data_IF_485623456236
#
_entry.id   IF_485623456236
#
_cell.length_a   1.000
_cell.length_b   1.000
_cell.length_c   1.000
_cell.angle_alpha   90.00
_cell.angle_beta   90.00
_cell.angle_gamma   90.00
#
_symmetry.space_group_name_H-M   'P 1'
#
loop_
_entity.id
_entity.type
_entity.pdbx_description
1 polymer ?
#
# COMPACT_ATOMS: atom_id res chain seq x y z
N UNK A 1 -21.36 49.09 -16.17
CA UNK A 1 -20.28 47.87 -16.35
C UNK A 1 -20.17 47.27 -14.91
N UNK A 2 -20.78 46.93 -13.75
CA UNK A 2 -20.28 46.63 -12.45
C UNK A 2 -20.27 44.46 -12.74
N UNK A 3 -18.33 44.65 -12.28
CA UNK A 3 -18.05 43.32 -12.62
C UNK A 3 -18.57 42.75 -11.00
N UNK A 4 -19.25 41.82 -11.19
CA UNK A 4 -20.04 40.63 -10.44
C UNK A 4 -18.58 39.92 -9.47
N UNK A 5 -18.65 40.30 -8.28
CA UNK A 5 -17.36 39.52 -7.44
C UNK A 5 -17.70 37.79 -7.77
N UNK A 6 -16.55 37.15 -8.09
CA UNK A 6 -16.86 35.65 -8.01
C UNK A 6 -17.01 35.52 -6.47
N UNK A 7 -18.04 34.52 -6.04
CA UNK A 7 -17.98 34.03 -5.41
C UNK A 7 -16.10 32.95 -4.87
N UNK A 8 -15.13 33.80 -3.78
CA UNK A 8 -14.45 32.54 -3.41
C UNK A 8 -15.12 31.80 -2.57
N UNK A 9 -13.98 30.34 -3.41
CA UNK A 9 -14.35 28.92 -2.97
C UNK A 9 -14.15 29.30 -1.52
N UNK A 10 -15.22 28.82 -0.49
CA UNK A 10 -15.12 28.68 0.51
C UNK A 10 -14.65 27.52 0.52
N UNK A 11 -13.31 27.16 0.87
CA UNK A 11 -12.68 26.48 1.67
C UNK A 11 -14.01 25.62 2.85
N UNK A 12 -14.85 25.53 3.00
CA UNK A 12 -16.30 24.90 3.89
C UNK A 12 -14.89 23.72 4.61
N UNK A 13 -14.59 24.08 6.11
CA UNK A 13 -13.82 22.96 6.42
C UNK A 13 -14.97 21.22 6.66
N UNK A 14 -13.71 21.04 6.27
CA UNK A 14 -14.54 19.46 6.43
C UNK A 14 -15.73 19.11 7.52
N UNK A 15 -16.87 18.05 7.44
CA UNK A 15 -17.59 17.95 8.69
C UNK A 15 -17.19 16.44 9.24
N UNK A 16 -17.53 16.58 10.55
CA UNK A 16 -17.21 15.09 10.94
C UNK A 16 -17.47 14.00 10.76
N UNK A 17 -18.59 14.27 9.57
CA UNK A 17 -18.72 12.63 8.75
C UNK A 17 -17.90 12.57 8.00
N UNK A 18 -17.53 14.07 7.29
CA UNK A 18 -16.28 14.08 6.00
C UNK A 18 -15.27 13.03 6.54
N UNK A 19 -14.58 13.62 7.67
CA UNK A 19 -13.25 13.15 8.51
C UNK A 19 -13.47 11.69 8.64
N UNK A 20 -15.06 11.26 9.14
CA UNK A 20 -14.59 9.82 9.49
C UNK A 20 -15.04 8.77 8.00
N UNK A 21 -15.66 8.91 7.26
CA UNK A 21 -15.26 8.64 6.28
C UNK A 21 -13.77 8.37 5.35
N UNK A 22 -13.54 9.80 5.42
CA UNK A 22 -12.21 9.79 5.25
C UNK A 22 -11.31 8.63 5.85
N UNK A 23 -11.42 9.03 6.92
CA UNK A 23 -10.41 8.07 7.95
C UNK A 23 -11.24 6.23 7.13
N UNK A 24 -12.00 6.30 7.66
CA UNK A 24 -12.90 4.79 6.96
C UNK A 24 -12.25 4.34 5.47
N UNK A 25 -12.50 5.26 4.34
CA UNK A 25 -11.75 5.06 3.13
C UNK A 25 -10.38 4.19 3.17
N UNK A 26 -8.99 5.26 3.59
CA UNK A 26 -8.30 5.27 3.94
C UNK A 26 -7.67 3.81 4.94
N UNK A 27 -8.81 3.42 5.87
CA UNK A 27 -8.21 1.73 6.52
C UNK A 27 -8.56 0.43 5.06
N UNK A 28 -9.75 1.08 4.67
CA UNK A 28 -9.92 0.05 3.62
C UNK A 28 -8.76 -0.58 2.79
N UNK A 29 -8.21 1.06 2.07
CA UNK A 29 -6.94 0.81 1.54
C UNK A 29 -5.69 0.10 2.60
N UNK A 30 -5.54 0.54 3.13
CA UNK A 30 -4.36 -0.16 3.89
C UNK A 30 -5.20 -1.97 4.03
N UNK A 31 -6.39 -2.19 4.42
CA UNK A 31 -6.08 -3.79 4.09
C UNK A 31 -6.05 -4.35 3.05
N UNK A 32 -6.39 -3.29 2.31
CA UNK A 32 -6.05 -4.29 0.85
C UNK A 32 -4.48 -4.48 0.71
N UNK A 33 -3.78 -3.31 0.93
CA UNK A 33 -2.07 -3.56 0.63
C UNK A 33 -1.66 -4.40 1.78
N UNK A 34 -2.20 -4.75 2.82
CA UNK A 34 -1.70 -5.82 3.92
C UNK A 34 -2.15 -7.07 2.91
N UNK A 35 -2.92 -7.64 2.59
CA UNK A 35 -3.65 -8.45 1.23
C UNK A 35 -2.84 -8.84 0.56
N UNK A 36 -2.30 -7.74 -0.23
CA UNK A 36 -1.12 -7.78 -1.18
C UNK A 36 -0.01 -7.91 -0.67
N UNK A 37 0.75 -7.55 -0.05
CA UNK A 37 1.55 -7.72 0.82
C UNK A 37 1.78 -9.08 1.49
N UNK A 38 0.90 -9.82 1.64
CA UNK A 38 0.73 -11.40 2.02
C UNK A 38 0.34 -12.45 0.96
N UNK A 39 -0.30 -11.78 0.01
CA UNK A 39 -0.02 -12.78 -1.32
C UNK A 39 1.26 -12.38 -2.20
N UNK A 40 1.95 -11.70 -2.11
CA UNK A 40 3.18 -11.44 -3.14
C UNK A 40 4.53 -12.92 -2.66
N UNK A 41 4.65 -13.35 -1.47
CA UNK A 41 5.60 -14.74 -1.28
C UNK A 41 5.17 -15.45 -2.40
N UNK A 42 4.05 -15.94 -1.94
CA UNK A 42 2.71 -16.93 -2.56
C UNK A 42 2.83 -17.05 -4.44
N UNK A 43 3.23 -16.13 -4.79
CA UNK A 43 3.54 -15.85 -6.49
C UNK A 43 5.01 -16.69 -6.73
N UNK A 44 5.57 -17.05 -5.99
CA UNK A 44 7.19 -18.06 -6.38
C UNK A 44 7.04 -18.76 -5.54
N UNK A 45 6.31 -19.35 -4.30
CA UNK A 45 6.37 -20.58 -3.66
C UNK A 45 7.35 -21.64 -4.72
N UNK A 46 6.74 -22.32 -5.74
CA UNK A 46 6.62 -23.54 -6.23
C UNK A 46 8.27 -23.32 -7.28
N UNK A 47 8.62 -21.68 -7.40
CA UNK A 47 9.65 -21.66 -7.76
C UNK A 47 11.51 -22.46 -7.23
N UNK A 48 12.12 -22.49 -8.26
CA UNK A 48 13.80 -22.98 -6.94
C UNK A 48 14.05 -21.29 -6.63
N UNK A 49 14.36 -21.72 -5.17
CA UNK A 49 15.16 -20.89 -4.14
C UNK A 49 16.25 -20.62 -4.27
N UNK A 50 17.13 -22.14 -4.48
CA UNK A 50 18.39 -21.78 -4.82
C UNK A 50 18.95 -22.87 -5.78
N UNK A 51 20.20 -22.43 -6.30
CA UNK A 51 20.88 -23.71 -7.49
C UNK A 51 20.49 -25.25 -7.06
N UNK A 52 21.42 -25.94 -6.15
CA UNK A 52 20.81 -27.27 -5.36
C UNK A 52 19.25 -27.44 -5.93
N UNK A 53 18.11 -27.06 -5.84
CA UNK A 53 16.86 -27.03 -5.96
C UNK A 53 16.69 -27.93 -7.07
N UNK A 54 17.16 -27.54 -8.07
CA UNK A 54 17.33 -27.93 -9.71
C UNK A 54 18.13 -28.73 -10.20
N UNK A 55 19.58 -28.38 -9.67
CA UNK A 55 20.69 -29.29 -10.18
C UNK A 55 20.61 -30.78 -10.93
N UNK A 56 19.52 -31.33 -9.60
CA UNK A 56 19.31 -33.19 -10.41
C UNK A 56 18.69 -33.01 -11.82
N UNK A 57 18.01 -31.97 -11.99
CA UNK A 57 16.95 -32.41 -12.70
C UNK A 57 17.50 -31.24 -14.32
N UNK A 58 17.85 -30.36 -14.28
CA UNK A 58 18.04 -29.19 -15.36
C UNK A 58 19.50 -28.47 -15.03
N UNK A 59 20.56 -28.79 -16.04
CA UNK A 59 22.05 -27.94 -15.87
C UNK A 59 22.16 -26.97 -17.15
N UNK A 60 22.99 -26.65 -16.74
CA UNK A 60 23.94 -25.65 -17.94
C UNK A 60 23.73 -24.23 -17.98
N UNK A 61 24.06 -23.34 -18.67
CA UNK A 61 23.67 -21.65 -18.67
C UNK A 61 22.40 -21.94 -18.66
N UNK A 62 21.54 -22.03 -19.81
CA UNK A 62 19.88 -21.88 -19.60
C UNK A 62 19.51 -22.00 -18.00
N UNK A 63 19.81 -22.76 -17.24
CA UNK A 63 19.13 -22.76 -15.70
C UNK A 63 19.93 -21.86 -15.09
N UNK A 64 21.26 -21.67 -15.10
CA UNK A 64 22.11 -20.74 -14.62
C UNK A 64 21.32 -19.38 -14.93
N UNK A 65 21.06 -19.12 -16.14
CA UNK A 65 20.09 -17.53 -16.33
C UNK A 65 19.13 -17.44 -15.70
N UNK A 66 18.00 -18.41 -15.85
CA UNK A 66 16.85 -18.88 -14.74
C UNK A 66 16.81 -18.68 -13.93
N UNK A 67 17.78 -19.14 -12.61
CA UNK A 67 17.56 -19.18 -11.30
C UNK A 67 18.07 -17.49 -11.24
N UNK A 68 19.22 -17.30 -11.60
CA UNK A 68 19.67 -15.76 -11.59
C UNK A 68 18.51 -14.53 -11.43
N UNK A 69 17.70 -14.94 -13.09
CA UNK A 69 16.30 -14.03 -13.63
C UNK A 69 15.42 -14.18 -11.84
N UNK A 70 15.14 -15.76 -11.29
CA UNK A 70 13.88 -15.99 -10.24
C UNK A 70 14.65 -15.21 -8.93
N UNK A 71 15.94 -15.41 -8.94
CA UNK A 71 16.64 -14.89 -7.73
C UNK A 71 16.15 -13.47 -7.65
N UNK A 72 16.53 -12.88 -8.75
CA UNK A 72 16.17 -10.94 -9.07
C UNK A 72 14.57 -10.93 -8.99
N UNK A 73 14.11 -11.49 -9.01
CA UNK A 73 12.46 -10.79 -9.05
C UNK A 73 12.36 -11.76 -7.28
N UNK A 74 12.66 -12.64 -6.97
CA UNK A 74 12.36 -12.54 -5.11
C UNK A 74 12.74 -11.30 -4.32
N UNK A 75 13.90 -10.63 -4.62
CA UNK A 75 14.43 -9.45 -4.34
C UNK A 75 13.43 -8.77 -4.59
N UNK A 76 12.61 -7.82 -6.05
CA UNK A 76 11.90 -7.10 -6.31
C UNK A 76 10.43 -7.68 -5.66
N UNK A 77 9.57 -8.93 -5.46
CA UNK A 77 8.57 -8.91 -5.19
C UNK A 77 8.85 -8.53 -3.14
N UNK A 78 10.07 -8.91 -2.60
CA UNK A 78 10.41 -8.46 -0.75
C UNK A 78 10.48 -6.97 -1.02
N UNK A 79 10.83 -6.39 -2.14
CA UNK A 79 10.63 -4.44 -1.80
C UNK A 79 9.66 -4.47 -1.67
N UNK A 80 8.72 -5.02 -2.84
CA UNK A 80 7.09 -4.72 -2.79
C UNK A 80 6.34 -4.82 -1.88
N UNK A 81 7.08 -5.77 -1.51
CA UNK A 81 5.86 -6.32 0.20
C UNK A 81 6.02 -5.53 1.12
N UNK A 82 7.40 -5.32 1.50
CA UNK A 82 7.89 -3.64 2.57
C UNK A 82 7.09 -2.32 2.11
N UNK A 83 7.08 -2.06 0.61
CA UNK A 83 6.32 -0.41 0.10
C UNK A 83 5.14 -0.98 0.19
N UNK A 84 4.35 -2.19 0.30
CA UNK A 84 3.09 -2.07 0.37
C UNK A 84 2.93 -2.29 2.01
N UNK A 85 3.64 -2.73 3.00
CA UNK A 85 3.61 -2.89 4.19
C UNK A 85 3.76 -1.25 4.80
N UNK A 86 4.97 -0.45 4.45
CA UNK A 86 4.92 0.90 4.65
C UNK A 86 3.71 1.47 4.67
N UNK A 87 3.21 1.43 2.94
CA UNK A 87 2.20 1.72 2.91
C UNK A 87 0.70 2.06 3.38
N UNK A 88 0.60 0.56 3.81
CA UNK A 88 -0.68 0.33 4.99
C UNK A 88 -1.00 0.93 6.07
N UNK A 89 0.79 1.25 6.92
CA UNK A 89 0.95 1.60 7.91
C UNK A 89 0.94 3.17 7.91
N UNK A 90 1.58 3.52 6.86
CA UNK A 90 1.09 5.45 6.36
C UNK A 90 -0.44 5.68 6.21
N UNK A 91 -1.13 4.84 5.46
CA UNK A 91 -2.57 4.90 5.98
C UNK A 91 -3.56 4.60 6.85
N UNK A 92 -2.99 3.83 8.04
CA UNK A 92 -3.70 3.59 9.17
C UNK A 92 -3.07 4.96 10.01
N UNK A 93 -1.82 5.33 10.09
CA UNK A 93 -1.81 6.69 11.17
C UNK A 93 -2.33 8.04 10.06
N UNK A 94 -2.71 8.10 8.77
CA UNK A 94 -3.39 9.13 8.31
C UNK A 94 -5.07 8.39 8.56
N UNK A 95 -5.16 7.73 9.12
CA UNK A 95 -7.01 7.13 9.02
C UNK A 95 -6.87 7.37 10.75
N UNK A 96 -6.35 7.73 11.75
CA UNK A 96 -6.18 7.75 13.09
C UNK A 96 -5.99 9.38 13.29
N UNK A 97 -5.11 9.64 12.48
CA UNK A 97 -5.24 11.32 12.73
C UNK A 97 -6.59 11.95 12.15
N UNK A 98 -7.54 11.32 10.96
CA UNK A 98 -8.85 11.86 10.93
C UNK A 98 -9.61 11.70 11.51
N UNK A 99 -9.66 10.45 12.52
CA UNK A 99 -10.62 10.38 13.78
C UNK A 99 -10.43 11.37 14.73
N UNK A 100 -8.83 11.36 15.59
CA UNK A 100 -8.20 12.52 16.29
C UNK A 100 -8.76 14.08 15.73
N UNK A 101 -9.16 14.59 14.40
CA UNK A 101 -9.44 15.69 13.81
C UNK A 101 -11.03 15.55 14.01
N UNK A 102 -11.76 14.68 13.94
CA UNK A 102 -13.20 14.33 14.34
C UNK A 102 -13.80 14.64 14.98
N UNK A 103 -12.73 13.96 16.36
CA UNK A 103 -13.14 14.17 17.30
C UNK A 103 -12.90 15.83 18.02
N UNK A 104 -11.82 16.50 17.76
CA UNK A 104 -12.02 18.16 17.76
C UNK A 104 -12.76 18.56 17.48
N UNK A 105 -13.60 18.43 16.09
CA UNK A 105 -14.64 18.91 15.49
C UNK A 105 -16.11 18.89 16.55
N UNK A 106 -15.55 17.82 17.37
CA UNK A 106 -17.18 17.54 18.71
C UNK A 106 -16.91 18.12 19.87
N UNK A 107 -16.16 18.96 20.24
CA UNK A 107 -16.07 19.48 21.19
C UNK A 107 -14.83 20.95 21.18
N UNK A 108 -15.10 22.27 22.26
CA UNK A 108 -15.75 21.62 23.33
C UNK A 108 -17.26 22.04 23.64
N UNK A 109 -17.78 21.58 24.27
CA UNK A 109 -19.26 21.93 24.70
C UNK A 109 -18.99 23.03 25.84
#
# INVERSE_FOLDING_TARGET
>A
MGERPEPRRRLTMPTKDQLLREAADKEALAVTFLRYARALPEALEDLPSRPGDYEPFWRGPAAQRFITQVLRLRRELDDLEDDCLATAESLRRRARRLREQAAQVAGPA
#
